data_IF_747616686677
#
_entry.id   IF_747616686677
#
_cell.length_a   1.000
_cell.length_b   1.000
_cell.length_c   1.000
_cell.angle_alpha   90.00
_cell.angle_beta   90.00
_cell.angle_gamma   90.00
#
_symmetry.space_group_name_H-M   'P 1'
#
loop_
_entity.id
_entity.type
_entity.pdbx_description
1 polymer ?
#
# COMPACT_ATOMS: atom_id res chain seq x y z
N UNK A 1 24.08 -10.28 -8.86
CA UNK A 1 22.73 -9.96 -9.88
C UNK A 1 21.37 -10.19 -9.75
N UNK A 2 21.40 -10.56 -8.88
CA UNK A 2 19.93 -11.07 -7.91
C UNK A 2 19.55 -10.41 -6.68
N UNK A 3 20.33 -9.87 -6.47
CA UNK A 3 20.24 -9.08 -5.19
C UNK A 3 19.65 -7.64 -5.38
N UNK A 4 19.64 -6.54 -6.18
CA UNK A 4 19.60 -5.42 -6.51
C UNK A 4 17.94 -5.37 -6.73
N UNK A 5 17.53 -6.40 -7.30
CA UNK A 5 15.90 -6.31 -7.78
C UNK A 5 14.88 -6.60 -6.45
N UNK A 6 15.50 -7.53 -5.70
CA UNK A 6 14.14 -7.70 -4.63
C UNK A 6 13.64 -6.76 -3.74
N UNK A 7 15.02 -5.54 -3.45
CA UNK A 7 15.02 -4.89 -3.12
C UNK A 7 14.49 -3.33 -3.75
N UNK A 8 14.55 -3.29 -4.97
CA UNK A 8 15.10 -2.38 -6.06
C UNK A 8 14.30 -1.03 -5.29
N UNK A 9 14.43 0.02 -5.51
CA UNK A 9 13.76 1.58 -5.44
C UNK A 9 12.45 1.85 -5.96
N UNK A 10 11.37 2.03 -4.98
CA UNK A 10 9.70 2.00 -5.51
C UNK A 10 9.83 3.11 -6.55
N UNK A 11 9.71 2.83 -7.94
CA UNK A 11 9.16 3.84 -8.86
C UNK A 11 8.58 5.13 -8.77
N UNK A 12 9.23 6.35 -8.87
CA UNK A 12 8.61 7.65 -8.61
C UNK A 12 7.27 7.40 -8.26
N UNK A 13 6.40 6.68 -9.35
CA UNK A 13 5.03 7.06 -9.17
C UNK A 13 4.51 6.17 -8.74
N UNK A 14 5.21 4.63 -8.58
CA UNK A 14 4.35 4.18 -7.49
C UNK A 14 4.89 4.59 -5.68
N UNK A 15 5.99 5.20 -5.62
CA UNK A 15 6.16 5.82 -4.39
C UNK A 15 4.86 7.01 -4.09
N UNK A 16 4.96 7.94 -5.10
CA UNK A 16 3.53 8.71 -5.14
C UNK A 16 2.22 7.99 -4.67
N UNK A 17 1.80 7.11 -5.08
CA UNK A 17 0.86 6.35 -5.04
C UNK A 17 0.85 5.82 -3.25
N UNK A 18 2.03 5.23 -3.16
CA UNK A 18 2.11 4.82 -1.69
C UNK A 18 1.74 6.04 -0.52
N UNK A 19 2.34 7.00 -0.60
CA UNK A 19 2.26 8.04 0.05
C UNK A 19 0.84 8.71 0.14
N UNK A 20 0.20 9.11 -1.11
CA UNK A 20 -0.51 9.53 -0.99
C UNK A 20 -1.64 8.61 -0.21
N UNK A 21 -1.70 7.37 -0.56
CA UNK A 21 -2.53 5.98 0.09
C UNK A 21 -2.16 6.39 1.90
N UNK A 22 -0.73 6.20 2.68
CA UNK A 22 -0.76 6.37 3.67
C UNK A 22 -1.03 7.59 4.18
N UNK A 23 -0.99 9.04 3.89
CA UNK A 23 -1.79 10.12 3.96
C UNK A 23 -3.31 9.39 4.60
N UNK A 24 -3.79 9.48 3.37
CA UNK A 24 -5.56 8.43 3.24
C UNK A 24 -5.74 8.11 4.62
N UNK A 25 -5.08 6.75 4.83
CA UNK A 25 -5.37 5.99 6.16
C UNK A 25 -5.16 6.34 7.25
N UNK A 26 -3.88 7.15 7.21
CA UNK A 26 -3.84 7.93 8.85
C UNK A 26 -4.67 8.79 8.85
N UNK A 27 -5.57 9.57 8.28
CA UNK A 27 -6.65 10.25 8.11
C UNK A 27 -8.37 9.28 8.77
N UNK A 28 -7.61 8.19 8.98
CA UNK A 28 -8.89 7.03 9.26
C UNK A 28 -8.55 6.42 10.63
N UNK A 29 -6.87 6.98 10.82
CA UNK A 29 -6.76 6.38 12.63
C UNK A 29 -5.95 4.86 11.81
N UNK A 30 -5.50 4.19 10.68
CA UNK A 30 -5.16 3.20 9.93
C UNK A 30 -3.70 3.53 9.68
N UNK A 31 -2.41 2.86 10.42
CA UNK A 31 -1.05 3.34 11.03
C UNK A 31 -0.63 2.29 9.58
N UNK A 32 0.29 2.30 8.58
CA UNK A 32 0.44 0.93 8.13
C UNK A 32 2.27 1.35 8.32
N UNK A 33 2.88 -0.05 8.36
CA UNK A 33 4.45 0.08 8.82
C UNK A 33 5.14 -0.47 7.55
N UNK A 34 4.80 -1.12 6.83
CA UNK A 34 6.07 -1.76 5.68
C UNK A 34 5.42 -1.63 4.29
N UNK A 35 5.78 -0.66 3.59
CA UNK A 35 5.71 -0.76 1.97
C UNK A 35 6.87 -1.97 1.17
N UNK A 36 6.44 -2.71 0.60
CA UNK A 36 7.91 -3.08 -0.50
C UNK A 36 7.44 -3.71 -2.04
N UNK A 37 8.36 -3.87 -2.84
CA UNK A 37 7.98 -4.65 -4.11
C UNK A 37 7.88 -5.70 -3.78
N UNK A 38 6.63 -6.53 -4.24
CA UNK A 38 7.10 -7.97 -4.64
C UNK A 38 8.09 -8.63 -5.30
N UNK A 39 7.84 -10.11 -5.45
CA UNK A 39 8.45 -10.98 -6.32
C UNK A 39 8.09 -10.60 -7.89
N UNK A 40 7.07 -10.42 -8.10
CA UNK A 40 6.08 -10.02 -9.18
C UNK A 40 6.43 -8.47 -9.70
N UNK A 41 6.32 -8.30 -10.78
CA UNK A 41 6.86 -6.73 -11.35
C UNK A 41 5.43 -6.21 -11.16
N UNK A 42 5.49 -4.99 -10.59
CA UNK A 42 3.87 -4.38 -10.28
C UNK A 42 3.24 -4.50 -9.13
N UNK A 43 3.48 -5.64 -8.95
CA UNK A 43 3.31 -6.30 -7.04
C UNK A 43 3.85 -5.13 -6.06
N UNK A 44 3.32 -5.03 -5.34
CA UNK A 44 3.31 -3.90 -3.94
C UNK A 44 2.33 -5.06 -2.73
N UNK A 45 3.08 -4.68 -1.73
CA UNK A 45 2.57 -5.35 0.07
C UNK A 45 2.73 -3.99 0.62
N UNK A 46 1.31 -3.82 1.84
CA UNK A 46 1.12 -3.26 2.75
C UNK A 46 0.95 -3.65 4.07
N UNK A 47 1.09 -3.92 4.92
CA UNK A 47 1.44 -4.01 5.97
C UNK A 47 0.80 -2.74 7.05
N UNK A 48 -0.55 -3.04 7.77
CA UNK A 48 -1.04 -2.38 9.12
C UNK A 48 -0.52 -2.35 10.15
N UNK A 49 -0.11 -1.49 11.16
CA UNK A 49 -0.24 -2.14 12.67
C UNK A 49 -1.28 -2.97 12.92
N UNK A 50 -0.77 -4.17 14.42
CA UNK A 50 -1.34 -5.05 14.93
C UNK A 50 -2.52 -4.47 15.32
N UNK A 51 -3.88 -4.83 14.94
CA UNK A 51 -4.61 -4.31 16.37
C UNK A 51 -5.99 -5.75 16.09
N UNK A 52 -6.73 -5.83 17.19
CA UNK A 52 -7.56 -6.33 17.44
C UNK A 52 -8.64 -7.04 16.21
N UNK A 53 -8.58 -8.18 15.69
CA UNK A 53 -9.66 -9.06 15.35
C UNK A 53 -10.74 -8.50 14.35
N UNK A 54 -11.57 -7.60 15.52
CA UNK A 54 -12.52 -7.27 14.54
C UNK A 54 -12.34 -6.10 13.96
N UNK A 55 -11.48 -4.91 14.85
CA UNK A 55 -11.05 -3.67 14.19
C UNK A 55 -9.99 -4.17 12.90
N UNK A 56 -8.79 -5.38 12.78
CA UNK A 56 -8.13 -5.86 11.96
C UNK A 56 -8.98 -5.89 10.41
N UNK A 57 -10.47 -6.46 10.42
CA UNK A 57 -10.98 -6.77 9.51
C UNK A 57 -11.66 -5.91 8.60
N UNK A 58 -12.56 -4.08 9.28
CA UNK A 58 -12.89 -3.60 9.10
C UNK A 58 -11.73 -2.18 8.56
N UNK A 59 -10.91 -2.11 9.03
CA UNK A 59 -9.67 -1.72 8.64
C UNK A 59 -8.88 -2.23 6.91
N UNK A 60 -8.72 -3.64 7.05
CA UNK A 60 -8.84 -4.10 5.81
C UNK A 60 -9.74 -3.63 4.63
N UNK A 61 -10.66 -3.36 5.02
CA UNK A 61 -11.78 -3.42 4.16
C UNK A 61 -11.73 -1.82 3.39
N UNK A 62 -11.70 -1.15 4.78
CA UNK A 62 -11.37 0.42 4.29
C UNK A 62 -9.95 0.25 3.17
N UNK A 63 -9.08 -0.12 3.80
CA UNK A 63 -7.33 -0.27 2.98
C UNK A 63 -7.75 -0.30 1.59
N UNK A 64 -8.83 -1.64 1.19
CA UNK A 64 -8.70 -1.56 -0.52
C UNK A 64 -9.41 -0.99 -0.76
N UNK A 65 -10.73 -0.11 -0.27
CA UNK A 65 -11.69 0.85 -1.26
C UNK A 65 -10.47 2.42 -0.79
N UNK A 66 -9.19 2.19 -0.09
CA UNK A 66 -8.56 3.01 -0.48
C UNK A 66 -7.78 3.48 -1.40
N UNK A 67 -6.90 1.92 -1.82
CA UNK A 67 -6.19 1.35 -2.78
C UNK A 67 -6.71 1.82 -4.17
N UNK A 68 -7.80 1.33 -3.84
CA UNK A 68 -9.02 1.41 -5.45
C UNK A 68 -9.28 2.94 -5.85
N UNK A 69 -9.40 3.88 -4.91
CA UNK A 69 -9.69 5.01 -5.28
C UNK A 69 -8.24 5.75 -5.47
N UNK A 70 -7.56 5.82 -4.62
CA UNK A 70 -6.06 6.41 -4.67
C UNK A 70 -5.75 6.31 -6.31
N UNK A 71 -5.40 4.79 -6.50
CA UNK A 71 -4.84 4.25 -7.76
C UNK A 71 -5.20 5.10 -8.85
N UNK A 72 -7.01 4.97 -8.95
CA UNK A 72 -7.67 5.76 -10.04
C UNK A 72 -7.40 7.50 -10.19
N UNK A 73 -7.20 8.33 -9.06
CA UNK A 73 -6.96 9.03 -9.11
C UNK A 73 -4.76 9.37 -9.36
N UNK A 74 -4.29 8.53 -9.33
CA UNK A 74 -3.16 8.65 -9.88
C UNK A 74 -2.84 8.12 -11.56
N UNK A 75 -3.90 7.88 -11.78
CA UNK A 75 -4.44 6.87 -12.85
C UNK A 75 -3.47 5.49 -13.61
N UNK A 76 -3.81 5.34 -12.29
CA UNK A 76 -3.21 3.61 -11.62
C UNK A 76 -4.39 3.11 -11.73
N UNK A 77 -4.18 1.62 -11.66
CA UNK A 77 -5.40 0.23 -11.48
C UNK A 77 -4.92 -0.62 -10.39
N UNK A 78 -5.57 -0.42 -9.67
CA UNK A 78 -5.27 -1.24 -8.41
C UNK A 78 -6.22 -2.77 -8.39
N UNK A 79 -5.48 -3.96 -8.94
CA UNK A 79 -5.91 -5.05 -9.21
C UNK A 79 -6.31 -6.08 -8.38
#
# INVERSE_FOLDING_TARGET
ELEDHYFGTLKPRVKQFMKELDEELWKLGIMSKTEHNEVAPAQHELAPIYCNTNIATDHNQLIMDRMKKVAERQGLACL
#
